data_IF_927898836659
#
_entry.id   IF_927898836659
#
_cell.length_a   1.000
_cell.length_b   1.000
_cell.length_c   1.000
_cell.angle_alpha   90.00
_cell.angle_beta   90.00
_cell.angle_gamma   90.00
#
_symmetry.space_group_name_H-M   'P 1'
#
loop_
_entity.id
_entity.type
_entity.pdbx_description
1 polymer ?
#
# COMPACT_ATOMS: atom_id res chain seq x y z
N UNK A 1 -13.61 4.62 -18.09
CA UNK A 1 -12.39 5.38 -17.34
C UNK A 1 -13.06 4.35 -16.18
N UNK A 2 -11.71 3.89 -15.77
CA UNK A 2 -11.92 2.72 -14.14
C UNK A 2 -12.01 3.42 -13.02
N UNK A 3 -13.21 3.05 -12.41
CA UNK A 3 -13.61 3.60 -11.01
C UNK A 3 -12.88 4.05 -10.40
N UNK A 4 -11.83 4.77 -10.45
CA UNK A 4 -10.60 4.76 -9.12
C UNK A 4 -11.02 4.92 -7.69
N UNK A 5 -12.00 6.35 -8.20
CA UNK A 5 -12.77 6.51 -6.58
C UNK A 5 -13.58 5.75 -5.99
N UNK A 6 -14.31 5.13 -6.97
CA UNK A 6 -14.66 3.72 -6.27
C UNK A 6 -13.86 2.83 -5.55
N UNK A 7 -12.81 2.45 -6.18
CA UNK A 7 -11.97 1.30 -5.88
C UNK A 7 -10.95 2.26 -3.97
N UNK A 8 -10.36 3.32 -4.32
CA UNK A 8 -10.23 4.10 -2.94
C UNK A 8 -11.45 3.90 -1.95
N UNK A 9 -12.63 4.05 -1.98
CA UNK A 9 -13.61 4.43 -0.88
C UNK A 9 -14.01 2.85 -0.83
N UNK A 10 -13.87 1.75 -1.62
CA UNK A 10 -13.94 0.48 -0.77
C UNK A 10 -12.95 0.25 -0.03
N UNK A 11 -11.95 0.37 -0.28
CA UNK A 11 -10.47 -0.17 0.23
C UNK A 11 -10.67 0.69 1.53
N UNK A 12 -10.87 2.04 1.48
CA UNK A 12 -10.77 2.90 2.79
C UNK A 12 -11.98 2.11 3.73
N UNK A 13 -13.20 1.75 2.76
CA UNK A 13 -14.23 1.00 4.30
C UNK A 13 -13.84 0.16 4.84
N UNK A 14 -12.84 -1.51 4.06
CA UNK A 14 -12.70 -2.29 4.35
C UNK A 14 -11.44 -2.18 5.08
N UNK A 15 -10.59 -1.32 5.25
CA UNK A 15 -9.31 -0.79 6.32
C UNK A 15 -9.87 -0.70 7.57
N UNK A 16 -10.90 0.15 7.28
CA UNK A 16 -12.06 0.20 8.70
C UNK A 16 -12.47 -0.66 9.20
N UNK A 17 -12.95 -1.42 8.54
CA UNK A 17 -13.39 -2.86 8.97
C UNK A 17 -12.59 -3.82 10.11
N UNK A 18 -11.33 -4.67 9.36
CA UNK A 18 -10.22 -4.85 9.05
C UNK A 18 -9.72 -4.81 10.77
N UNK A 19 -9.54 -2.74 10.80
CA UNK A 19 -8.95 -2.29 12.25
C UNK A 19 -10.58 -2.47 13.37
N UNK A 20 -11.53 -2.29 12.94
CA UNK A 20 -12.58 -2.57 13.82
C UNK A 20 -12.74 -4.32 14.71
N UNK A 21 -12.36 -5.12 13.50
CA UNK A 21 -12.31 -6.52 13.89
C UNK A 21 -11.13 -7.03 14.63
N UNK A 22 -9.52 -6.33 14.48
CA UNK A 22 -8.23 -6.40 15.20
C UNK A 22 -8.36 -5.48 16.24
N UNK A 23 -9.40 -4.55 16.73
CA UNK A 23 -9.52 -3.96 17.83
C UNK A 23 -10.84 -4.79 18.67
N UNK A 24 -11.87 -5.62 18.18
CA UNK A 24 -12.57 -6.12 18.71
C UNK A 24 -12.29 -7.31 19.68
N UNK A 25 -10.96 -8.07 19.34
CA UNK A 25 -10.13 -9.78 19.86
C UNK A 25 -10.10 -8.80 21.00
N UNK A 26 -10.28 -10.29 22.03
CA UNK A 26 -9.92 -9.77 23.35
C UNK A 26 -8.67 -10.80 23.73
N UNK A 27 -7.29 -10.75 23.49
CA UNK A 27 -6.25 -11.50 23.56
C UNK A 27 -5.97 -12.00 24.85
N UNK A 28 -6.55 -11.68 25.39
CA UNK A 28 -7.02 -11.80 27.13
C UNK A 28 -5.16 -12.43 27.54
N UNK A 29 -5.05 -13.44 28.11
CA UNK A 29 -3.55 -13.73 28.43
C UNK A 29 -2.88 -14.44 27.55
N UNK A 30 -3.57 -14.14 26.33
CA UNK A 30 -2.50 -14.44 25.16
C UNK A 30 -1.57 -14.14 24.52
N UNK A 31 0.01 -14.17 24.62
CA UNK A 31 0.61 -13.16 24.13
C UNK A 31 0.94 -13.48 22.62
N UNK A 32 0.63 -14.62 22.14
CA UNK A 32 0.69 -14.62 20.64
C UNK A 32 -0.81 -13.81 19.59
N UNK A 33 -1.92 -14.09 20.53
CA UNK A 33 -2.82 -13.19 19.82
C UNK A 33 -2.43 -11.45 20.28
N UNK A 34 -2.54 -11.19 21.50
CA UNK A 34 -1.98 -9.85 21.46
C UNK A 34 -0.69 -8.99 20.50
N UNK A 35 0.42 -10.22 20.21
CA UNK A 35 1.23 -9.68 19.18
C UNK A 35 0.63 -9.78 17.69
N UNK A 36 0.23 -10.81 17.44
CA UNK A 36 -0.86 -10.94 16.32
C UNK A 36 -1.71 -9.68 16.27
N UNK A 37 -2.22 -9.07 17.15
CA UNK A 37 -3.40 -7.65 17.16
C UNK A 37 -2.50 -6.75 16.96
N UNK A 38 -1.58 -6.59 17.56
CA UNK A 38 -0.82 -5.44 17.30
C UNK A 38 -0.31 -5.79 16.09
N UNK A 39 0.10 -6.68 15.36
CA UNK A 39 0.71 -6.81 13.86
C UNK A 39 -0.36 -6.11 12.65
N UNK A 40 -1.61 -6.88 13.13
CA UNK A 40 -2.73 -6.77 11.84
C UNK A 40 -3.09 -4.87 12.46
N UNK A 41 -2.94 -4.52 13.61
CA UNK A 41 -3.15 -3.03 13.27
C UNK A 41 -1.95 -1.96 12.72
N UNK A 42 -0.86 -2.39 12.87
CA UNK A 42 0.37 -1.94 11.97
C UNK A 42 0.43 -2.10 10.54
N UNK A 43 0.06 -3.31 10.17
CA UNK A 43 -0.25 -3.47 8.91
C UNK A 43 -1.39 -2.49 8.13
N UNK A 44 -2.16 -2.65 9.09
CA UNK A 44 -3.48 -1.26 8.44
C UNK A 44 -2.91 0.12 8.69
N UNK A 45 -2.20 0.46 9.39
CA UNK A 45 -1.75 1.80 9.40
C UNK A 45 -0.68 1.84 7.94
N UNK A 46 -0.30 0.68 8.00
CA UNK A 46 0.85 1.28 7.08
C UNK A 46 0.11 0.88 5.56
N UNK A 47 -1.19 0.52 5.44
CA UNK A 47 -1.99 0.70 4.25
C UNK A 47 -2.62 1.89 4.04
N UNK A 48 -3.01 2.34 5.17
CA UNK A 48 -3.42 3.99 5.29
C UNK A 48 -2.53 4.54 4.83
N UNK A 49 -1.26 4.84 4.95
CA UNK A 49 -0.24 5.68 4.95
C UNK A 49 -0.03 5.72 3.43
N UNK A 50 0.10 4.33 2.49
CA UNK A 50 -0.34 3.85 1.39
C UNK A 50 -1.25 4.31 0.45
N UNK A 51 -2.42 4.83 1.24
CA UNK A 51 -3.14 4.88 0.37
C UNK A 51 -3.43 6.32 0.58
N UNK A 52 -3.54 7.43 1.75
CA UNK A 52 -2.84 8.94 1.42
C UNK A 52 -2.06 9.03 0.60
N UNK A 53 -0.74 8.69 0.52
CA UNK A 53 0.25 8.49 -0.30
C UNK A 53 -0.44 8.52 -1.81
N UNK A 54 -0.87 7.94 -2.38
CA UNK A 54 -1.33 7.93 -3.29
C UNK A 54 -2.42 8.49 -3.74
N UNK A 55 -3.24 9.18 -2.49
CA UNK A 55 -3.92 10.24 -2.75
C UNK A 55 -3.83 11.57 -2.68
N UNK A 56 -2.30 12.00 -2.99
CA UNK A 56 -1.27 12.97 -3.15
C UNK A 56 -1.93 13.95 -1.68
N UNK A 57 -2.41 13.71 -0.83
CA UNK A 57 -1.91 14.45 0.59
C UNK A 57 -1.30 13.96 1.35
N UNK A 58 -0.69 13.12 0.91
CA UNK A 58 0.41 12.54 1.77
C UNK A 58 2.19 12.63 1.34
N UNK A 59 2.28 13.18 0.29
CA UNK A 59 3.67 13.98 -0.46
C UNK A 59 4.23 15.22 0.38
N UNK A 60 3.13 15.75 0.30
CA UNK A 60 3.56 16.96 0.44
C UNK A 60 3.16 17.45 2.07
N UNK A 61 2.77 16.20 3.29
CA UNK A 61 2.30 16.18 4.45
C UNK A 61 3.90 15.24 4.74
N UNK A 62 4.39 14.58 4.16
CA UNK A 62 5.62 13.63 5.17
C UNK A 62 7.06 14.79 4.33
N UNK A 63 7.15 15.57 3.10
CA UNK A 63 8.01 16.84 3.09
C UNK A 63 7.93 17.63 4.45
N UNK A 64 6.34 18.08 4.51
CA UNK A 64 6.53 19.54 5.64
C UNK A 64 7.03 18.54 6.98
N UNK A 65 6.46 17.58 7.56
CA UNK A 65 6.66 16.41 8.97
C UNK A 65 8.32 16.39 8.82
N UNK A 66 8.97 15.85 7.58
CA UNK A 66 10.23 15.57 7.49
C UNK A 66 11.05 16.76 7.69
N UNK A 67 10.49 17.96 7.40
CA UNK A 67 11.52 19.29 7.58
C UNK A 67 11.14 20.21 8.53
N UNK A 68 10.16 19.80 9.38
CA UNK A 68 9.84 20.11 10.48
C UNK A 68 10.90 19.10 11.75
N UNK A 69 10.98 18.09 11.17
CA UNK A 69 11.33 17.21 12.28
C UNK A 69 12.90 17.15 11.80
N UNK A 70 13.54 17.10 12.96
CA UNK A 70 15.06 17.52 12.96
C UNK A 70 15.64 16.14 12.24
N UNK A 71 15.44 15.13 11.34
CA UNK A 71 15.80 14.14 10.56
C UNK A 71 17.33 14.27 10.39
N UNK A 72 18.08 13.30 9.96
CA UNK A 72 19.16 13.11 9.38
C UNK A 72 19.25 13.33 8.08
N UNK A 73 20.17 13.76 6.97
CA UNK A 73 20.03 14.45 5.60
C UNK A 73 19.44 12.91 4.77
N UNK A 74 19.90 11.94 5.16
CA UNK A 74 19.50 10.47 4.05
C UNK A 74 18.37 10.09 4.50
N UNK A 75 17.76 9.95 5.48
CA UNK A 75 16.39 10.45 5.73
C UNK A 75 15.56 11.08 5.10
N UNK A 76 15.60 12.27 5.36
CA UNK A 76 15.01 13.36 4.72
C UNK A 76 14.99 12.83 3.08
N UNK A 77 16.06 12.76 2.96
CA UNK A 77 16.19 12.68 1.35
C UNK A 77 15.57 11.58 1.07
N UNK A 78 15.20 10.03 1.34
CA UNK A 78 14.31 9.42 1.13
C UNK A 78 12.67 9.52 0.92
N UNK A 79 12.63 10.03 2.10
CA UNK A 79 11.15 11.23 2.39
C UNK A 79 10.69 11.52 1.17
N UNK A 80 11.50 12.79 0.60
CA UNK A 80 11.29 13.62 -0.46
C UNK A 80 11.37 12.69 -1.65
N UNK A 81 12.11 11.86 -1.98
CA UNK A 81 12.11 10.82 -3.37
C UNK A 81 11.02 9.86 -3.25
N UNK A 82 10.41 9.41 -1.98
CA UNK A 82 9.18 8.76 -1.89
C UNK A 82 7.85 10.04 -2.49
N UNK A 83 8.07 10.98 -1.52
CA UNK A 83 6.91 11.87 -2.03
C UNK A 83 6.94 12.65 -3.62
N UNK A 84 7.79 12.30 -4.23
CA UNK A 84 8.25 12.95 -5.83
C UNK A 84 7.85 12.09 -6.38
N UNK A 85 7.46 10.55 -6.08
CA UNK A 85 6.79 10.06 -7.00
C UNK A 85 5.74 10.13 -8.04
N UNK A 86 5.89 10.30 -9.64
CA UNK A 86 4.55 10.89 -10.15
C UNK A 86 2.96 9.89 -9.72
N UNK A 87 2.24 10.46 -9.79
CA UNK A 87 0.80 9.84 -9.75
C UNK A 87 0.30 8.20 -10.40
N UNK A 88 0.83 8.49 -11.85
CA UNK A 88 0.64 7.62 -12.63
C UNK A 88 1.48 5.94 -12.20
N UNK A 89 2.43 6.11 -11.27
CA UNK A 89 3.85 5.35 -10.48
C UNK A 89 2.88 4.79 -8.99
N UNK A 90 1.89 5.61 -8.77
CA UNK A 90 1.30 5.54 -7.64
C UNK A 90 0.34 4.53 -7.83
N UNK A 91 -0.56 4.80 -8.81
CA UNK A 91 -1.81 3.92 -9.12
C UNK A 91 -1.93 1.93 -8.67
N UNK A 92 -1.08 1.64 -9.46
CA UNK A 92 -1.09 0.22 -9.12
C UNK A 92 -0.87 -0.75 -8.18
N UNK A 93 -0.35 0.29 -6.82
CA UNK A 93 -0.73 0.05 -5.42
C UNK A 93 -1.70 -0.02 -5.11
N UNK A 94 -3.20 1.08 -5.11
CA UNK A 94 -4.31 0.72 -4.99
C UNK A 94 -5.06 -0.97 -5.61
N UNK A 95 -4.60 -0.60 -6.88
CA UNK A 95 -5.21 -1.85 -7.39
C UNK A 95 -4.78 -3.48 -6.67
N UNK A 96 -3.20 -3.61 -6.31
CA UNK A 96 -2.67 -4.65 -5.48
C UNK A 96 -3.39 -4.78 -4.11
N UNK A 97 -3.52 -3.46 -3.50
CA UNK A 97 -4.06 -3.21 -2.12
C UNK A 97 -5.75 -3.93 -2.57
N UNK A 98 -6.34 -3.45 -3.62
CA UNK A 98 -7.94 -3.80 -3.44
C UNK A 98 -8.07 -5.31 -4.10
N UNK A 99 -7.02 -5.97 -4.80
CA UNK A 99 -6.87 -7.58 -4.97
C UNK A 99 -7.02 -8.51 -4.08
N UNK A 100 -6.52 -7.86 -2.63
CA UNK A 100 -6.52 -8.57 -1.38
C UNK A 100 -7.73 -8.81 -1.10
N UNK A 101 -9.00 -8.38 -1.74
CA UNK A 101 -10.16 -8.66 -1.50
C UNK A 101 -11.27 -8.93 -2.40
N UNK A 102 -10.75 -9.47 -3.60
CA UNK A 102 -11.23 -10.29 -4.55
C UNK A 102 -12.59 -11.09 -4.27
N UNK A 103 -12.11 -11.80 -2.94
CA UNK A 103 -13.40 -12.60 -2.86
C UNK A 103 -14.46 -11.84 -1.79
N UNK A 104 -14.33 -10.82 -1.97
CA UNK A 104 -15.41 -9.90 -0.83
C UNK A 104 -16.52 -9.42 -1.79
N UNK A 105 -17.85 -9.80 -1.70
CA UNK A 105 -18.97 -9.81 -2.40
C UNK A 105 -19.45 -8.05 -2.94
N UNK A 106 -18.60 -7.18 -2.40
CA UNK A 106 -18.80 -5.87 -2.68
C UNK A 106 -17.73 -5.89 -3.44
N UNK A 107 -16.71 -6.33 -4.38
CA UNK A 107 -15.20 -6.00 -4.55
C UNK A 107 -16.09 -5.65 -6.11
N UNK A 108 -15.93 -4.85 -7.00
CA UNK A 108 -15.58 -4.90 -8.07
C UNK A 108 -14.68 -5.53 -9.09
N UNK A 109 -14.45 -6.49 -10.07
CA UNK A 109 -13.35 -7.08 -10.73
C UNK A 109 -12.93 -5.84 -11.84
N UNK A 110 -13.90 -4.54 -11.88
CA UNK A 110 -13.22 -3.55 -13.06
C UNK A 110 -12.02 -2.71 -11.93
N UNK A 111 -11.87 -3.07 -10.55
CA UNK A 111 -10.28 -2.66 -9.82
C UNK A 111 -9.66 -3.14 -10.09
N UNK A 112 -9.74 -4.96 -10.08
CA UNK A 112 -8.65 -5.78 -10.14
C UNK A 112 -7.30 -4.82 -11.62
N UNK A 113 -6.11 -5.60 -11.11
CA UNK A 113 -5.01 -5.11 -11.62
C UNK A 113 -5.47 -6.06 -13.29
N UNK A 114 -4.64 -4.98 -14.61
CA UNK A 114 -4.35 -5.57 -15.93
C UNK A 114 -3.51 -6.56 -15.45
N UNK A 115 -3.44 -7.81 -16.53
CA UNK A 115 -2.12 -8.85 -16.49
C UNK A 115 -1.36 -7.89 -16.73
N UNK A 116 -0.30 -7.73 -15.72
CA UNK A 116 1.21 -7.40 -15.55
C UNK A 116 2.30 -8.61 -16.60
N UNK A 117 2.09 -8.38 -17.90
CA UNK A 117 3.21 -8.69 -18.43
C UNK A 117 4.37 -8.56 -17.76
N UNK A 118 5.36 -9.75 -17.15
CA UNK A 118 6.24 -9.45 -16.91
C UNK A 118 7.46 -9.29 -18.26
N UNK A 119 7.34 -8.21 -18.84
CA UNK A 119 8.51 -8.21 -20.03
C UNK A 119 9.76 -7.89 -19.22
N UNK A 120 10.05 -8.49 -19.03
CA UNK A 120 11.77 -8.53 -18.50
C UNK A 120 12.28 -10.38 -18.78
N UNK A 121 13.04 -9.87 -20.22
CA UNK A 121 14.10 -10.74 -20.44
C UNK A 121 15.05 -9.84 -20.35
N UNK A 122 16.03 -9.58 -19.14
CA UNK A 122 17.55 -9.29 -19.84
C UNK A 122 18.73 -10.31 -19.45
N UNK A 123 18.45 -11.18 -21.04
CA UNK A 123 19.90 -12.34 -21.09
C UNK A 123 20.49 -12.10 -22.32
N UNK A 124 21.01 -10.87 -22.61
CA UNK A 124 22.45 -12.00 -23.86
C UNK A 124 23.41 -12.60 -23.18
N UNK A 125 23.44 -13.68 -23.49
CA UNK A 125 24.37 -14.61 -24.29
C UNK A 125 24.09 -16.16 -24.97
N UNK A 126 24.12 -15.73 -26.32
CA UNK A 126 24.61 -16.99 -27.24
C UNK A 126 26.35 -17.54 -26.80
N UNK A 127 26.19 -17.99 -25.92
CA UNK A 127 27.24 -18.96 -25.99
C UNK A 127 27.66 -19.82 -26.87
N UNK A 128 28.30 -19.26 -28.31
CA UNK A 128 28.33 -20.37 -29.56
C UNK A 128 29.43 -21.21 -28.92
N UNK A 129 29.36 -22.35 -28.64
CA UNK A 129 29.94 -23.43 -28.36
C UNK A 129 29.75 -24.05 -30.33
N UNK A 130 31.08 -23.76 -30.68
CA UNK A 130 31.52 -24.55 -31.51
C UNK A 130 32.43 -24.03 -32.05
#
# INVERSE_FOLDING_TARGET
MRNFDGAMQFLKARLREDEKAARAVKPGKSQDLKTLQARVLADVEAKRQLVAWVEGNFGTALKAEADARSLPALKKGAVHLIAAVPEFLRSPVIERLVWAYADHPDYDPEWGLIEYVHENEPGGDKLSTR
#
